data_IF_141295496510
#
_entry.id   IF_141295496510
#
_cell.length_a   1.000
_cell.length_b   1.000
_cell.length_c   1.000
_cell.angle_alpha   90.00
_cell.angle_beta   90.00
_cell.angle_gamma   90.00
#
_symmetry.space_group_name_H-M   'P 1'
#
loop_
_entity.id
_entity.type
_entity.pdbx_description
1 polymer ?
#
# COMPACT_ATOMS: atom_id res chain seq x y z
N UNK A 1 17.37 -9.80 12.04
CA UNK A 1 16.86 -9.87 10.23
C UNK A 1 15.38 -10.03 10.42
N UNK A 2 15.29 -8.35 9.71
CA UNK A 2 13.24 -8.35 9.15
C UNK A 2 13.44 -9.35 7.85
N UNK A 3 12.21 -10.02 7.77
CA UNK A 3 12.18 -10.59 6.64
C UNK A 3 11.45 -9.68 5.44
N UNK A 4 11.50 -9.73 4.16
CA UNK A 4 11.41 -9.49 3.49
C UNK A 4 11.39 -10.05 1.83
N UNK A 5 10.69 -9.61 0.95
CA UNK A 5 10.16 -10.45 -0.08
C UNK A 5 10.39 -8.81 -1.48
N UNK A 6 10.43 -9.99 -2.99
CA UNK A 6 9.87 -8.95 -4.00
C UNK A 6 8.72 -10.33 -4.65
N UNK A 7 7.93 -9.05 -4.94
CA UNK A 7 6.20 -10.01 -5.29
C UNK A 7 5.97 -10.57 -4.20
N UNK A 8 4.76 -11.17 -3.95
CA UNK A 8 4.15 -12.35 -4.29
C UNK A 8 2.36 -11.58 -3.52
N UNK A 9 1.77 -12.97 -2.52
CA UNK A 9 0.63 -11.84 -1.75
C UNK A 9 1.14 -11.43 -0.56
N UNK A 10 0.71 -10.49 -0.24
CA UNK A 10 0.83 -10.19 0.96
C UNK A 10 -0.75 -10.03 1.58
N UNK A 11 -1.22 -10.65 2.80
CA UNK A 11 -2.41 -10.75 3.44
C UNK A 11 -1.75 -10.39 4.98
N UNK A 12 -3.10 -9.53 5.51
CA UNK A 12 -3.46 -8.80 6.95
C UNK A 12 -4.62 -9.20 7.59
N UNK A 13 -4.82 -9.74 8.52
CA UNK A 13 -6.08 -10.16 8.84
C UNK A 13 -5.86 -8.98 10.37
N UNK A 14 -7.01 -7.93 10.19
CA UNK A 14 -7.22 -6.92 10.90
C UNK A 14 -8.27 -6.58 11.76
N UNK A 15 -8.90 -5.60 12.78
CA UNK A 15 -9.56 -5.18 13.16
C UNK A 15 -8.97 -4.05 13.58
N UNK A 16 -9.28 -2.83 13.44
CA UNK A 16 -8.88 -1.54 14.14
C UNK A 16 -9.51 -0.97 14.57
N UNK A 17 -9.10 0.11 15.87
CA UNK A 17 -9.43 0.92 16.64
C UNK A 17 -10.05 2.24 16.09
N UNK A 18 -11.23 2.45 16.27
CA UNK A 18 -12.08 3.68 15.66
C UNK A 18 -12.32 4.89 16.17
N UNK A 19 -10.89 4.95 17.12
CA UNK A 19 -11.40 6.63 18.30
C UNK A 19 -10.62 7.73 16.77
N UNK A 20 -11.05 8.47 16.93
CA UNK A 20 -10.62 10.22 16.46
C UNK A 20 -9.14 10.29 16.32
N UNK A 21 -8.89 9.89 15.73
CA UNK A 21 -6.81 10.45 15.63
C UNK A 21 -6.16 9.02 15.45
N UNK A 22 -6.61 7.93 15.40
CA UNK A 22 -6.12 6.85 15.42
C UNK A 22 -5.80 6.99 13.69
N UNK A 23 -4.42 6.86 13.66
CA UNK A 23 -3.93 6.25 12.21
C UNK A 23 -3.21 4.61 11.98
N UNK A 24 -4.30 3.69 12.21
CA UNK A 24 -3.53 2.41 11.95
C UNK A 24 -3.21 2.01 10.64
N UNK A 25 -2.18 1.50 9.93
CA UNK A 25 -2.08 1.06 8.79
C UNK A 25 -0.91 -0.68 8.72
N UNK A 26 -1.39 -0.68 7.49
CA UNK A 26 -0.27 -1.98 6.63
C UNK A 26 0.84 -1.65 5.99
N UNK A 27 1.40 -1.33 5.72
CA UNK A 27 2.10 -0.99 4.40
C UNK A 27 3.41 -1.74 4.58
N UNK A 28 4.18 -1.71 2.87
CA UNK A 28 5.32 -2.22 2.46
C UNK A 28 6.06 -0.97 2.37
N UNK A 29 7.45 -1.37 2.30
CA UNK A 29 8.37 -0.23 2.54
C UNK A 29 9.59 -1.17 1.96
N UNK A 30 10.40 -0.41 1.03
CA UNK A 30 11.96 -1.00 0.44
C UNK A 30 12.85 -1.29 1.68
N UNK A 31 13.37 -2.19 0.83
CA UNK A 31 14.45 -3.04 2.76
C UNK A 31 15.64 -2.06 2.11
N UNK A 32 16.20 -2.26 0.73
CA UNK A 32 17.14 -1.29 0.08
C UNK A 32 17.66 -0.30 -0.44
N UNK A 33 16.36 0.85 0.06
CA UNK A 33 16.18 2.07 -0.68
C UNK A 33 17.06 2.17 -2.22
N UNK A 34 16.99 1.49 -2.65
CA UNK A 34 17.95 1.62 -4.61
C UNK A 34 18.04 3.04 -5.56
N UNK A 35 16.48 3.31 -5.26
CA UNK A 35 16.14 4.85 -6.35
C UNK A 35 16.46 5.94 -5.02
N UNK A 36 16.94 5.68 -3.53
CA UNK A 36 17.17 6.87 -3.43
C UNK A 36 15.93 7.24 -2.30
N UNK A 37 15.92 7.97 -1.28
CA UNK A 37 15.16 8.24 0.03
C UNK A 37 13.47 8.20 -0.92
N UNK A 38 12.37 8.07 0.34
CA UNK A 38 10.77 8.19 0.15
C UNK A 38 10.32 9.81 -1.09
N UNK A 39 9.79 9.37 -1.24
CA UNK A 39 8.81 8.63 -2.42
C UNK A 39 9.79 7.46 -3.55
N UNK A 40 10.68 7.76 -3.92
CA UNK A 40 11.55 7.22 -4.75
C UNK A 40 11.93 5.66 -5.28
N UNK A 41 12.53 5.11 -3.80
CA UNK A 41 11.65 3.80 -3.44
C UNK A 41 10.67 2.99 -3.36
N UNK A 42 10.16 3.60 -3.60
CA UNK A 42 8.32 3.25 -3.54
C UNK A 42 7.75 3.10 -2.45
N UNK A 43 6.41 3.18 -2.11
CA UNK A 43 5.72 2.21 -0.66
C UNK A 43 4.24 2.01 -1.53
N UNK A 44 3.97 0.91 -0.45
CA UNK A 44 2.53 0.10 -1.01
C UNK A 44 1.25 0.01 0.53
N UNK A 45 0.93 0.95 0.49
CA UNK A 45 -0.06 0.81 1.76
C UNK A 45 -1.24 -0.35 1.50
N UNK A 46 -1.08 -1.45 1.86
CA UNK A 46 -2.18 -2.11 2.18
C UNK A 46 -3.56 -1.91 2.22
N UNK A 47 -3.13 -1.10 3.41
CA UNK A 47 -4.83 -0.56 4.73
C UNK A 47 -3.47 0.59 4.99
N UNK A 48 -4.79 2.04 5.11
CA UNK A 48 -4.62 2.94 5.82
C UNK A 48 -6.28 2.85 5.94
N UNK A 49 -6.27 3.49 7.66
CA UNK A 49 -7.32 4.24 7.84
C UNK A 49 -7.61 5.47 8.53
N UNK A 50 -7.45 6.35 8.08
CA UNK A 50 -6.90 8.01 8.12
C UNK A 50 -8.13 8.13 9.17
N UNK A 51 -7.82 8.82 10.05
CA UNK A 51 -8.45 9.24 11.64
C UNK A 51 -9.49 10.41 11.31
N UNK A 52 -9.40 11.16 10.35
CA UNK A 52 -10.37 12.44 9.61
C UNK A 52 -11.12 11.64 9.01
N UNK A 53 -11.26 10.53 8.38
CA UNK A 53 -12.09 9.76 7.52
C UNK A 53 -12.31 8.80 7.57
N UNK A 54 -12.82 8.48 8.68
CA UNK A 54 -13.31 7.11 9.53
C UNK A 54 -13.91 6.44 8.97
N UNK A 55 -14.43 4.85 8.83
CA UNK A 55 -14.80 4.37 8.25
C UNK A 55 -14.64 3.81 7.11
N UNK A 56 -13.30 4.07 6.11
CA UNK A 56 -13.31 3.89 5.02
C UNK A 56 -11.31 3.39 5.03
N UNK A 57 -11.70 2.45 3.96
CA UNK A 57 -10.19 1.99 3.70
C UNK A 57 -9.30 2.33 2.58
N UNK A 58 -8.30 3.26 2.35
CA UNK A 58 -7.05 3.60 1.35
C UNK A 58 -6.29 2.53 1.53
N UNK A 59 -5.85 2.00 0.14
CA UNK A 59 -5.18 1.53 -0.09
C UNK A 59 -4.08 2.25 -1.48
N UNK A 60 -3.12 2.29 -1.50
CA UNK A 60 -2.41 3.68 -2.20
C UNK A 60 -1.01 3.10 -2.52
N UNK A 61 -0.54 3.55 -3.58
CA UNK A 61 0.90 3.28 -3.93
C UNK A 61 1.53 4.55 -3.89
N UNK A 62 3.28 5.42 -3.12
CA UNK A 62 3.43 6.38 -3.77
C UNK A 62 5.03 5.81 -4.39
N UNK A 63 5.26 7.00 -5.23
CA UNK A 63 6.66 6.55 -6.36
C UNK A 63 6.68 7.93 -6.40
N UNK A 64 7.89 8.29 -7.13
CA UNK A 64 8.47 9.42 -7.16
C UNK A 64 7.45 10.61 -8.04
N UNK A 65 6.44 9.80 -9.02
CA UNK A 65 5.80 10.19 -10.14
C UNK A 65 4.83 10.13 -9.25
N UNK A 66 4.07 9.59 -8.45
CA UNK A 66 2.93 9.54 -8.12
C UNK A 66 2.81 9.55 -6.06
N UNK A 67 2.79 10.72 -5.60
CA UNK A 67 3.07 11.34 -4.31
C UNK A 67 1.99 12.29 -3.92
N UNK A 68 1.86 12.55 -2.40
CA UNK A 68 1.34 13.89 -2.24
C UNK A 68 2.33 15.11 -1.86
N UNK A 69 3.18 14.84 -2.27
CA UNK A 69 3.74 16.25 -2.31
C UNK A 69 3.91 16.75 -3.82
N UNK A 70 3.61 16.20 -4.69
CA UNK A 70 3.18 16.33 -6.08
C UNK A 70 1.98 16.49 -6.37
N UNK A 71 0.86 16.47 -5.74
CA UNK A 71 -0.73 16.02 -5.77
C UNK A 71 -0.75 15.14 -6.98
N UNK A 72 -0.38 14.17 -7.22
CA UNK A 72 -0.32 12.95 -8.63
C UNK A 72 -0.64 11.77 -7.94
N UNK A 73 -1.33 11.44 -6.41
CA UNK A 73 -1.60 10.29 -5.88
C UNK A 73 -2.03 9.58 -6.55
N UNK A 74 -2.20 8.15 -6.35
CA UNK A 74 -2.53 6.87 -7.36
C UNK A 74 -3.42 6.15 -6.04
N UNK A 75 -4.61 6.15 -5.91
CA UNK A 75 -4.67 5.21 -4.85
C UNK A 75 -6.63 5.17 -4.83
N UNK A 76 -7.14 4.13 -4.18
CA UNK A 76 -8.95 3.87 -4.09
C UNK A 76 -8.91 3.81 -2.68
N UNK A 77 -10.07 4.50 -2.34
CA UNK A 77 -10.74 4.94 -0.90
C UNK A 77 -11.95 3.80 -1.24
N UNK A 78 -12.68 3.14 -0.15
CA UNK A 78 -13.50 1.86 0.24
C UNK A 78 -14.07 2.26 1.25
N UNK A 79 -15.55 2.26 1.26
CA UNK A 79 -16.48 2.25 3.05
C UNK A 79 -16.11 0.94 3.18
N UNK A 80 -15.73 1.02 4.71
CA UNK A 80 -15.74 -0.25 5.42
C UNK A 80 -15.91 0.01 6.85
N UNK A 81 -16.26 -1.17 7.81
CA UNK A 81 -16.54 -1.04 9.15
C UNK A 81 -15.40 -1.85 9.63
N UNK A 82 -14.43 -0.47 9.71
CA UNK A 82 -12.87 -0.76 10.53
C UNK A 82 -12.92 -1.85 12.26
N UNK A 83 -13.97 -1.62 12.46
CA UNK A 83 -14.16 -2.26 13.74
C UNK A 83 -14.32 -3.82 13.94
N UNK A 84 -15.18 -3.86 12.41
CA UNK A 84 -14.87 -5.77 12.60
C UNK A 84 -13.51 -5.90 11.86
N UNK A 85 -13.54 -7.64 11.76
CA UNK A 85 -12.04 -8.53 11.26
C UNK A 85 -12.09 -8.17 10.07
N UNK A 86 -11.25 -7.72 9.26
CA UNK A 86 -11.00 -7.84 7.76
C UNK A 86 -10.18 -8.27 7.33
N UNK A 87 -9.68 -8.90 6.05
CA UNK A 87 -8.82 -9.64 5.65
C UNK A 87 -8.19 -8.42 4.51
N UNK A 88 -7.22 -7.77 4.70
CA UNK A 88 -6.54 -7.07 3.51
C UNK A 88 -4.98 -7.65 3.05
N UNK A 89 -5.08 -7.41 1.54
CA UNK A 89 -4.24 -8.03 0.72
C UNK A 89 -3.44 -7.50 -0.24
N UNK A 90 -2.54 -7.37 -0.99
CA UNK A 90 -2.07 -6.75 -2.16
C UNK A 90 -2.04 -8.42 -2.62
N UNK A 91 -1.84 -8.46 -4.14
CA UNK A 91 -1.50 -8.96 -5.11
C UNK A 91 -0.21 -8.59 -6.06
N UNK A 92 1.01 -8.43 -5.39
CA UNK A 92 1.96 -7.95 -6.09
C UNK A 92 2.91 -8.42 -6.61
N UNK A 93 2.70 -7.85 -8.51
CA UNK A 93 3.61 -9.16 -9.39
C UNK A 93 4.09 -7.89 -10.17
N UNK A 94 5.30 -7.99 -11.11
CA UNK A 94 6.00 -7.61 -12.22
C UNK A 94 5.19 -6.61 -12.92
N UNK A 95 3.67 -6.64 -13.25
CA UNK A 95 3.17 -6.25 -13.75
C UNK A 95 1.93 -5.44 -13.41
N UNK A 96 1.76 -5.11 -12.08
CA UNK A 96 0.51 -4.75 -11.04
C UNK A 96 0.49 -4.85 -9.96
N UNK A 97 0.13 -3.92 -8.78
CA UNK A 97 -0.06 -4.21 -7.44
C UNK A 97 -1.52 -4.10 -7.26
N UNK A 98 -2.11 -5.18 -6.89
CA UNK A 98 -4.16 -5.25 -6.86
C UNK A 98 -4.42 -5.38 -5.72
N UNK A 99 -4.87 -4.30 -5.02
CA UNK A 99 -5.80 -4.26 -3.36
C UNK A 99 -7.29 -5.04 -3.06
N UNK A 100 -7.06 -5.64 -2.27
CA UNK A 100 -8.04 -6.57 -2.41
C UNK A 100 -8.37 -6.67 -0.37
N UNK A 101 -9.93 -6.73 0.10
CA UNK A 101 -10.38 -6.37 1.06
C UNK A 101 -11.56 -7.51 1.04
N UNK A 102 -11.60 -8.44 2.01
CA UNK A 102 -12.02 -10.08 1.96
C UNK A 102 -12.35 -10.78 0.59
N UNK A 103 -11.25 -10.52 0.38
CA UNK A 103 -11.00 -11.26 -1.10
C UNK A 103 -11.81 -10.56 -2.48
N UNK A 104 -12.14 -9.51 -2.13
CA UNK A 104 -12.68 -8.52 -3.42
C UNK A 104 -11.76 -7.13 -4.01
N UNK A 105 -10.98 -7.58 -4.78
CA UNK A 105 -10.72 -6.45 -5.45
C UNK A 105 -11.31 -5.56 -5.70
N UNK A 106 -10.59 -4.18 -4.83
CA UNK A 106 -11.10 -3.02 -5.24
C UNK A 106 -10.42 -1.72 -5.85
N UNK A 107 -9.14 -2.23 -6.09
CA UNK A 107 -8.35 -1.23 -6.93
C UNK A 107 -6.95 -2.16 -7.67
N UNK A 108 -6.04 -1.45 -8.73
CA UNK A 108 -5.36 -2.01 -9.25
C UNK A 108 -4.73 -0.66 -9.53
N UNK A 109 -2.98 -0.98 -9.28
CA UNK A 109 -2.08 -0.24 -10.63
C UNK A 109 -1.14 -0.92 -11.32
N UNK A 110 -1.25 -0.16 -11.99
CA UNK A 110 -0.78 -1.41 -13.31
C UNK A 110 0.83 -0.68 -13.36
N UNK A 111 1.71 -1.56 -13.76
CA UNK A 111 3.26 -0.95 -14.77
C UNK A 111 2.83 -0.57 -15.97
N UNK A 112 3.26 0.79 -16.28
CA UNK A 112 2.64 0.86 -17.48
C UNK A 112 3.88 0.25 -18.40
N UNK A 113 4.90 -0.85 -18.16
CA UNK A 113 5.69 -1.12 -18.83
C UNK A 113 6.66 -0.63 -19.73
N UNK A 114 7.31 0.69 -19.09
CA UNK A 114 8.18 2.06 -19.82
C UNK A 114 9.32 1.85 -19.02
N UNK A 115 9.98 0.51 -18.23
CA UNK A 115 10.83 0.29 -17.49
C UNK A 115 11.42 1.82 -16.67
N UNK A 116 10.87 2.75 -16.33
CA UNK A 116 10.98 3.62 -15.35
C UNK A 116 10.45 3.50 -14.01
N UNK A 117 11.81 3.77 -13.49
CA UNK A 117 11.61 3.76 -11.84
C UNK A 117 11.04 4.40 -10.98
N UNK A 118 10.51 5.89 -11.66
CA UNK A 118 10.01 6.71 -11.21
C UNK A 118 8.46 6.12 -11.04
N UNK A 119 7.82 5.95 -12.20
CA UNK A 119 6.45 5.07 -12.53
C UNK A 119 6.08 3.78 -11.85
N UNK A 120 7.28 3.00 -11.34
CA UNK A 120 7.27 1.63 -11.34
C UNK A 120 8.68 1.35 -10.02
N UNK A 121 8.68 1.68 -9.01
CA UNK A 121 9.90 0.97 -8.08
C UNK A 121 9.63 -0.16 -7.41
N UNK A 122 8.20 -0.59 -7.66
CA UNK A 122 8.01 -2.02 -7.16
C UNK A 122 8.29 -3.31 -7.61
N UNK A 123 10.11 -3.19 -8.24
CA UNK A 123 10.90 -4.22 -8.61
C UNK A 123 12.03 -4.16 -7.78
N UNK A 124 12.04 -4.17 -6.59
CA UNK A 124 12.88 -4.72 -5.11
C UNK A 124 12.35 -4.80 -4.62
N UNK A 125 13.01 -5.08 -3.51
CA UNK A 125 12.40 -5.76 -2.18
C UNK A 125 12.19 -5.05 -0.70
N UNK A 126 10.69 -5.73 -0.34
CA UNK A 126 9.95 -4.85 0.67
C UNK A 126 9.71 -5.43 1.67
N UNK A 127 9.68 -4.86 2.97
CA UNK A 127 9.27 -5.44 4.35
C UNK A 127 7.77 -4.81 4.94
N UNK A 128 6.94 -5.85 5.51
CA UNK A 128 6.41 -5.46 5.90
C UNK A 128 6.27 -4.67 7.29
N UNK A 129 5.18 -3.58 7.82
CA UNK A 129 5.11 -3.10 8.69
C UNK A 129 3.74 -2.69 9.00
N UNK A 130 3.57 -2.02 10.56
CA UNK A 130 2.25 -2.69 11.43
C UNK A 130 2.23 -1.37 12.32
N UNK A 131 1.34 -0.61 12.37
CA UNK A 131 1.00 0.51 13.63
C UNK A 131 -0.05 0.63 14.04
#
# INVERSE_FOLDING_TARGET
>A
HTASWLYGRVEVRLRLPTARGTWPAAWLLPTDWHYGDWPRSGEIDIMEHVGFNTGHLHGTVHTESFNHARRTQVGRTVPIDAASWHTYAVDWTPSAVSFIVDGQQYHEFRNDAQGKWETWPFDRRFHLLLN
#
